data_IF_802477600966
#
_entry.id   IF_802477600966
#
_cell.length_a   1.000
_cell.length_b   1.000
_cell.length_c   1.000
_cell.angle_alpha   90.00
_cell.angle_beta   90.00
_cell.angle_gamma   90.00
#
_symmetry.space_group_name_H-M   'P 1'
#
loop_
_entity.id
_entity.type
_entity.pdbx_description
1 polymer ?
#
# COMPACT_ATOMS: atom_id res chain seq x y z
N UNK A 1 -34.39 -18.56 -25.63
CA UNK A 1 -33.07 -18.39 -25.82
C UNK A 1 -32.67 -17.12 -24.47
N UNK A 2 -32.67 -17.56 -23.66
CA UNK A 2 -32.10 -16.55 -22.73
C UNK A 2 -30.70 -15.89 -22.26
N UNK A 3 -30.42 -14.87 -23.05
CA UNK A 3 -29.46 -14.11 -22.77
C UNK A 3 -28.60 -14.08 -21.32
N UNK A 4 -28.12 -14.92 -20.72
CA UNK A 4 -27.77 -14.16 -19.34
C UNK A 4 -26.61 -13.58 -19.49
N UNK A 5 -27.33 -11.78 -19.91
CA UNK A 5 -25.81 -10.97 -19.41
C UNK A 5 -24.84 -11.19 -18.43
N UNK A 6 -24.07 -11.81 -18.97
CA UNK A 6 -22.64 -12.05 -17.66
C UNK A 6 -22.43 -10.37 -17.36
N UNK A 7 -23.10 -9.74 -16.98
CA UNK A 7 -22.56 -8.57 -16.21
C UNK A 7 -21.15 -9.03 -15.46
N UNK A 8 -19.62 -9.10 -16.25
CA UNK A 8 -18.83 -9.05 -15.89
C UNK A 8 -18.80 -7.69 -14.70
N UNK A 9 -18.17 -7.78 -13.33
CA UNK A 9 -18.45 -6.46 -12.58
C UNK A 9 -17.08 -6.13 -13.20
N UNK A 10 -17.10 -4.91 -13.45
CA UNK A 10 -15.96 -3.92 -14.05
C UNK A 10 -15.15 -3.65 -12.56
N UNK A 11 -14.73 -4.73 -12.15
CA UNK A 11 -13.96 -4.86 -10.84
C UNK A 11 -12.62 -4.01 -11.36
N UNK A 12 -12.33 -3.20 -10.00
CA UNK A 12 -11.06 -1.93 -9.85
C UNK A 12 -10.32 -1.71 -10.97
N UNK A 13 -10.58 -0.18 -10.61
CA UNK A 13 -10.03 0.33 -11.96
C UNK A 13 -8.47 0.57 -11.53
N UNK A 14 -8.44 0.82 -9.80
CA UNK A 14 -7.06 0.87 -9.42
C UNK A 14 -6.96 0.00 -8.37
N UNK A 15 -6.02 -1.56 -8.55
CA UNK A 15 -5.40 -2.14 -7.09
C UNK A 15 -4.16 -1.69 -7.03
N UNK A 16 -3.47 -1.64 -5.82
CA UNK A 16 -1.97 -1.78 -4.76
C UNK A 16 -1.81 -2.91 -4.43
N UNK A 17 -0.92 -3.23 -4.65
CA UNK A 17 -0.73 -4.43 -3.63
C UNK A 17 1.15 -3.93 -3.00
N UNK A 18 1.31 -3.66 -1.96
CA UNK A 18 2.49 -3.69 -1.52
C UNK A 18 3.31 -4.73 -0.10
N UNK A 19 4.20 -5.58 -0.75
CA UNK A 19 4.35 -6.47 0.29
C UNK A 19 5.97 -6.54 1.02
N UNK A 20 6.23 -6.15 2.31
CA UNK A 20 7.39 -5.87 2.62
C UNK A 20 7.75 -7.19 3.59
N UNK A 21 8.38 -7.81 3.16
CA UNK A 21 9.45 -9.08 3.99
C UNK A 21 10.45 -8.38 5.04
N UNK A 22 10.49 -8.42 5.76
CA UNK A 22 11.69 -8.29 6.74
C UNK A 22 11.99 -10.07 7.15
N UNK A 23 13.66 -10.13 6.64
CA UNK A 23 14.36 -11.37 6.92
C UNK A 23 15.47 -10.93 8.36
N UNK A 24 15.94 -12.22 8.99
CA UNK A 24 16.90 -12.80 10.20
C UNK A 24 18.01 -11.75 9.89
N UNK A 25 18.54 -11.63 8.74
CA UNK A 25 19.51 -10.82 8.15
C UNK A 25 19.57 -9.17 8.08
N UNK A 26 18.33 -9.05 8.68
CA UNK A 26 17.74 -7.77 8.50
C UNK A 26 17.58 -6.70 7.16
N UNK A 27 17.42 -7.62 6.25
CA UNK A 27 17.20 -7.21 5.15
C UNK A 27 15.94 -6.94 4.92
N UNK A 28 15.19 -5.95 4.31
CA UNK A 28 14.01 -6.07 3.59
C UNK A 28 13.60 -5.87 2.31
N UNK A 29 13.06 -6.82 1.58
CA UNK A 29 12.48 -7.01 0.45
C UNK A 29 10.93 -6.69 0.57
N UNK A 30 10.55 -5.21 -0.66
CA UNK A 30 9.65 -4.73 -0.94
C UNK A 30 9.54 -5.37 -2.58
N UNK A 31 8.34 -5.54 -2.35
CA UNK A 31 7.27 -5.83 -3.97
C UNK A 31 6.08 -5.01 -3.50
N UNK A 32 5.89 -4.02 -4.97
CA UNK A 32 5.05 -3.16 -4.84
C UNK A 32 4.64 -3.21 -6.02
N UNK A 33 3.06 -3.84 -6.45
CA UNK A 33 2.27 -4.50 -7.86
C UNK A 33 1.35 -3.22 -7.97
N UNK A 34 0.98 -2.76 -8.75
CA UNK A 34 0.05 -1.81 -9.02
C UNK A 34 -0.40 -2.41 -10.33
N UNK A 35 -2.55 -2.37 -10.25
CA UNK A 35 -3.03 -2.88 -11.33
C UNK A 35 -3.90 -1.68 -11.83
N UNK A 36 -3.56 -1.96 -13.15
CA UNK A 36 -4.23 -0.55 -12.97
C UNK A 36 -5.48 -0.82 -14.99
N UNK A 37 -6.59 -0.98 -14.44
CA UNK A 37 -7.40 -1.15 -15.59
C UNK A 37 -6.98 -0.07 -17.13
N UNK A 38 -7.29 -0.64 -17.96
CA UNK A 38 -6.73 -0.83 -19.61
C UNK A 38 -7.20 1.09 -19.83
N UNK A 39 -8.54 1.40 -19.36
CA UNK A 39 -9.25 2.46 -19.69
C UNK A 39 -8.60 3.64 -18.89
N UNK A 40 -8.23 3.57 -17.77
CA UNK A 40 -7.51 4.58 -17.00
C UNK A 40 -6.29 4.41 -17.23
N UNK A 41 -5.77 3.57 -17.24
CA UNK A 41 -4.29 3.42 -17.83
C UNK A 41 -4.06 4.75 -19.13
N UNK A 42 -5.10 4.10 -20.51
CA UNK A 42 -4.68 5.16 -21.29
C UNK A 42 -4.80 6.07 -21.60
N UNK A 43 -6.15 6.76 -20.32
CA UNK A 43 -6.71 8.11 -19.98
C UNK A 43 -5.58 8.87 -19.01
N UNK A 44 -4.94 7.88 -18.28
CA UNK A 44 -3.90 8.57 -17.74
C UNK A 44 -2.74 9.19 -18.39
N UNK A 45 -2.38 8.41 -19.49
CA UNK A 45 -1.06 8.72 -20.37
C UNK A 45 -1.28 10.01 -21.21
N UNK A 46 -2.44 10.26 -21.66
CA UNK A 46 -2.79 11.56 -22.27
C UNK A 46 -2.87 12.74 -20.79
N UNK A 47 -2.15 12.57 -19.61
CA UNK A 47 -1.89 13.47 -19.27
C UNK A 47 -0.44 13.80 -18.52
N UNK A 48 -0.02 14.41 -18.79
CA UNK A 48 1.48 15.22 -18.65
C UNK A 48 1.84 14.76 -17.20
N UNK A 49 1.23 14.56 -16.23
CA UNK A 49 1.37 14.52 -14.95
C UNK A 49 1.43 13.26 -14.68
N UNK A 50 1.01 11.91 -15.52
CA UNK A 50 0.82 10.58 -15.51
C UNK A 50 2.21 10.11 -15.71
N UNK A 51 3.21 10.63 -16.32
CA UNK A 51 4.11 9.72 -16.74
C UNK A 51 4.96 9.42 -15.43
N UNK A 52 4.40 8.72 -14.02
CA UNK A 52 4.94 8.30 -13.67
C UNK A 52 4.53 7.23 -12.51
N UNK A 53 2.74 6.90 -13.10
CA UNK A 53 2.52 5.71 -12.83
C UNK A 53 3.01 4.31 -12.53
N UNK A 54 3.89 4.05 -13.75
CA UNK A 54 4.51 3.13 -13.99
C UNK A 54 6.41 3.61 -14.06
N UNK A 55 6.92 3.57 -13.29
CA UNK A 55 8.18 3.71 -12.96
C UNK A 55 8.96 3.24 -13.95
N UNK A 56 10.06 3.95 -14.53
CA UNK A 56 10.83 3.56 -15.68
C UNK A 56 11.41 2.21 -15.27
N UNK A 57 11.69 1.82 -14.18
CA UNK A 57 12.32 0.67 -13.51
C UNK A 57 11.96 -0.19 -13.09
N UNK A 58 10.19 -0.48 -13.36
CA UNK A 58 9.29 -1.24 -12.76
C UNK A 58 9.33 -2.16 -14.48
N UNK A 59 8.96 -3.55 -13.61
CA UNK A 59 8.80 -4.56 -14.71
C UNK A 59 6.63 -4.45 -14.82
N UNK A 60 6.83 -3.93 -16.52
CA UNK A 60 5.78 -3.73 -17.26
C UNK A 60 4.79 -4.86 -17.84
N UNK A 61 4.09 -5.45 -17.04
CA UNK A 61 2.65 -6.62 -18.03
C UNK A 61 2.00 -5.63 -18.37
N UNK A 62 1.41 -5.67 -20.19
CA UNK A 62 0.12 -5.06 -20.69
C UNK A 62 -0.46 -5.97 -21.31
N UNK A 63 -1.80 -6.42 -20.44
CA UNK A 63 -2.93 -6.97 -20.80
C UNK A 63 -3.98 -6.49 -21.47
N UNK A 64 -5.21 -7.16 -22.24
CA UNK A 64 -5.77 -6.55 -22.90
C UNK A 64 -7.02 -5.54 -22.01
N UNK A 65 -6.80 -5.96 -20.87
CA UNK A 65 -7.84 -5.48 -19.93
C UNK A 65 -7.48 -4.52 -18.87
N UNK A 66 -6.17 -4.82 -18.36
CA UNK A 66 -5.26 -4.33 -17.09
C UNK A 66 -3.55 -3.88 -17.67
N UNK A 67 -3.07 -3.05 -17.09
CA UNK A 67 -1.43 -2.94 -17.14
C UNK A 67 -1.26 -3.28 -15.47
N UNK A 68 -0.07 -4.11 -15.74
CA UNK A 68 0.15 -4.44 -14.41
C UNK A 68 1.79 -3.50 -14.03
N UNK A 69 2.26 -2.58 -13.54
CA UNK A 69 3.34 -2.59 -13.00
C UNK A 69 4.12 -2.95 -12.11
N UNK A 70 5.31 -3.68 -11.54
CA UNK A 70 5.54 -4.09 -10.34
C UNK A 70 7.52 -3.89 -10.45
N UNK A 71 7.41 -2.91 -9.12
CA UNK A 71 8.77 -2.37 -8.60
C UNK A 71 9.14 -3.39 -7.57
N UNK A 72 10.64 -3.64 -7.67
CA UNK A 72 11.18 -4.59 -6.31
C UNK A 72 12.59 -3.67 -5.96
N UNK A 73 12.33 -3.51 -4.23
CA UNK A 73 13.43 -2.83 -3.87
C UNK A 73 14.33 -3.94 -2.15
N UNK A 74 14.98 -3.28 -2.48
CA UNK A 74 15.87 -3.69 -1.35
C UNK A 74 16.51 -2.98 -0.22
N UNK A 75 16.17 -2.66 0.87
CA UNK A 75 17.29 -2.09 1.99
C UNK A 75 17.71 -2.87 3.37
N UNK A 76 17.84 -2.37 4.12
CA UNK A 76 18.48 -2.90 5.34
C UNK A 76 17.71 -2.25 6.44
N UNK A 77 17.19 -3.08 7.38
CA UNK A 77 16.06 -2.04 8.77
C UNK A 77 16.87 -1.14 8.81
N UNK A 78 17.87 -0.88 8.70
CA UNK A 78 18.35 0.36 9.58
C UNK A 78 18.13 1.47 8.67
N UNK A 79 18.15 1.56 7.24
CA UNK A 79 18.15 2.55 6.16
C UNK A 79 17.35 2.83 6.54
N UNK A 80 16.15 1.75 5.88
CA UNK A 80 14.41 1.89 6.48
C UNK A 80 14.24 2.79 7.09
N UNK A 81 14.68 2.34 8.82
CA UNK A 81 14.81 3.34 9.82
C UNK A 81 14.88 5.12 9.31
N UNK A 82 16.30 5.35 8.90
CA UNK A 82 16.69 6.52 8.62
C UNK A 82 16.30 7.13 7.67
N UNK A 83 15.31 6.46 6.68
CA UNK A 83 14.41 7.24 5.84
C UNK A 83 12.91 7.77 6.14
N UNK A 84 12.28 6.53 7.02
CA UNK A 84 11.22 7.07 7.79
C UNK A 84 11.53 8.10 8.65
N UNK A 85 12.25 8.12 9.56
CA UNK A 85 12.81 9.53 10.11
C UNK A 85 12.91 10.70 9.40
N UNK A 86 13.79 10.72 8.21
CA UNK A 86 14.20 11.68 7.41
C UNK A 86 13.07 12.08 6.66
N UNK A 87 12.03 11.13 6.06
CA UNK A 87 10.00 11.29 5.33
C UNK A 87 9.34 11.93 6.21
N UNK A 88 9.62 12.19 7.50
CA UNK A 88 9.00 12.48 8.50
C UNK A 88 8.40 13.94 8.59
N UNK A 89 7.05 14.32 7.89
CA UNK A 89 6.50 15.78 7.25
C UNK A 89 7.17 16.12 6.43
N UNK A 90 7.71 15.31 5.29
CA UNK A 90 8.34 16.04 3.78
C UNK A 90 6.84 15.11 2.91
N UNK A 91 6.64 13.98 3.20
CA UNK A 91 5.68 13.36 2.24
C UNK A 91 4.55 13.10 2.86
N UNK A 92 3.69 13.94 2.44
CA UNK A 92 1.96 13.89 3.02
C UNK A 92 1.07 12.60 3.29
N UNK A 93 1.83 11.97 2.35
CA UNK A 93 1.08 9.86 2.10
C UNK A 93 2.15 9.07 3.07
N UNK A 94 3.46 9.57 3.28
CA UNK A 94 4.30 8.53 4.31
C UNK A 94 5.27 9.12 5.09
N UNK A 95 4.75 10.76 5.08
CA UNK A 95 5.96 11.52 6.03
C UNK A 95 5.77 10.81 7.88
N UNK A 96 4.80 9.98 8.08
CA UNK A 96 4.69 10.08 8.94
C UNK A 96 4.76 8.59 9.69
N UNK A 97 4.97 7.35 8.59
CA UNK A 97 5.67 5.95 9.26
C UNK A 97 6.59 6.08 10.12
N UNK A 98 6.33 5.34 10.97
CA UNK A 98 7.08 4.81 12.23
C UNK A 98 7.71 3.85 12.38
N UNK A 99 9.13 3.10 12.10
CA UNK A 99 9.54 1.71 12.26
C UNK A 99 10.52 1.84 13.53
N UNK A 100 10.69 1.63 14.67
CA UNK A 100 11.26 1.38 15.53
C UNK A 100 11.74 -0.07 15.78
N UNK A 101 13.08 -0.20 16.11
CA UNK A 101 13.74 -1.06 17.00
C UNK A 101 13.28 -1.45 18.37
N UNK A 102 12.47 -2.48 18.46
CA UNK A 102 12.06 -2.48 20.00
C UNK A 102 13.19 -3.13 21.30
N UNK A 103 13.87 -3.97 20.18
CA UNK A 103 15.13 -4.98 20.70
C UNK A 103 15.75 -5.14 19.59
N UNK A 104 16.56 -6.71 20.01
CA UNK A 104 17.28 -7.35 18.89
C UNK A 104 17.13 -8.03 18.24
N UNK A 105 15.57 -8.53 18.43
CA UNK A 105 14.46 -9.67 17.55
C UNK A 105 13.46 -9.03 17.28
N UNK A 106 12.62 -7.82 17.78
CA UNK A 106 11.47 -7.56 17.00
C UNK A 106 11.60 -6.07 16.61
N UNK A 107 10.81 -5.68 16.32
CA UNK A 107 11.07 -4.26 15.66
C UNK A 107 8.52 -4.35 15.11
N UNK A 108 8.83 -2.53 15.52
CA UNK A 108 7.44 -2.04 15.89
C UNK A 108 7.22 -1.27 14.77
N UNK A 109 6.04 -1.34 13.64
CA UNK A 109 5.72 -0.22 12.99
C UNK A 109 4.45 0.06 13.48
N UNK A 110 4.38 1.65 12.77
CA UNK A 110 2.97 2.71 12.85
C UNK A 110 2.84 3.05 11.90
N UNK A 111 1.80 2.35 10.82
CA UNK A 111 1.73 3.53 10.11
C UNK A 111 0.15 4.51 9.85
N UNK A 112 0.85 5.61 9.72
CA UNK A 112 -0.74 6.91 10.28
C UNK A 112 -2.30 6.24 9.29
N UNK A 113 -2.93 6.20 9.06
CA UNK A 113 -4.03 6.61 8.89
C UNK A 113 -5.06 7.62 8.45
N UNK A 114 -4.83 8.89 8.78
CA UNK A 114 -5.10 9.99 8.82
C UNK A 114 -5.55 10.40 7.49
N UNK A 115 -6.62 9.73 6.80
CA UNK A 115 -6.54 10.34 5.29
C UNK A 115 -7.63 11.84 4.95
N UNK A 116 -7.69 12.18 6.43
CA UNK A 116 -8.79 13.67 6.53
C UNK A 116 -7.93 14.96 6.17
N UNK A 117 -6.43 14.40 6.78
CA UNK A 117 -5.42 16.34 6.92
C UNK A 117 -4.41 15.74 5.73
N UNK A 118 -4.60 15.18 4.65
CA UNK A 118 -3.89 15.28 3.62
C UNK A 118 -3.39 16.43 3.31
N UNK A 119 -2.15 17.27 3.91
CA UNK A 119 -1.56 17.90 2.97
C UNK A 119 -1.60 17.98 2.13
N UNK A 120 -2.43 19.19 0.73
CA UNK A 120 -2.15 19.21 -0.95
C UNK A 120 -3.12 18.08 -1.47
N UNK A 121 -4.12 18.13 -0.72
CA UNK A 121 -5.22 17.44 -1.79
C UNK A 121 -5.62 18.39 -2.77
N UNK A 122 -5.41 17.72 -4.25
CA UNK A 122 -6.04 18.98 -5.05
C UNK A 122 -7.40 19.23 -4.76
N UNK A 123 -7.96 20.40 -4.99
CA UNK A 123 -9.09 21.23 -4.95
C UNK A 123 -9.85 20.58 -5.94
N UNK A 124 -9.45 20.06 -7.06
CA UNK A 124 -10.00 19.02 -8.04
C UNK A 124 -10.86 17.78 -7.70
N UNK A 125 -10.12 17.28 -6.28
CA UNK A 125 -10.66 16.02 -5.73
C UNK A 125 -11.60 16.25 -4.55
N UNK A 126 -12.44 17.82 -4.66
CA UNK A 126 -13.68 17.63 -3.51
C UNK A 126 -15.08 17.13 -4.76
N UNK A 127 -15.52 16.33 -3.52
CA UNK A 127 -16.96 16.13 -3.70
C UNK A 127 -17.89 16.47 -4.48
N UNK A 128 -17.71 18.41 -4.90
CA UNK A 128 -18.66 18.95 -5.70
C UNK A 128 -17.89 18.61 -7.00
N UNK A 129 -16.99 18.39 -7.66
CA UNK A 129 -16.29 18.13 -9.08
C UNK A 129 -16.73 17.29 -9.48
N UNK A 130 -17.61 16.72 -10.68
CA UNK A 130 -17.91 15.86 -11.62
C UNK A 130 -16.80 14.43 -11.92
N UNK A 131 -15.55 15.44 -11.88
CA UNK A 131 -14.45 14.39 -11.93
C UNK A 131 -14.66 13.43 -11.04
N UNK A 132 -14.49 14.04 -9.61
CA UNK A 132 -14.64 13.30 -8.29
C UNK A 132 -15.44 12.15 -8.25
N UNK A 133 -17.06 12.17 -9.13
CA UNK A 133 -17.77 11.63 -8.66
C UNK A 133 -17.53 10.68 -9.59
N UNK A 134 -16.86 10.55 -11.12
CA UNK A 134 -16.22 9.26 -12.08
C UNK A 134 -14.93 8.52 -11.54
N UNK A 135 -14.12 9.47 -10.84
CA UNK A 135 -13.13 8.45 -10.33
C UNK A 135 -13.62 8.05 -9.00
N UNK A 136 -14.70 8.54 -8.49
CA UNK A 136 -15.50 7.45 -6.76
C UNK A 136 -15.96 6.18 -7.61
N UNK A 137 -16.65 6.20 -8.98
CA UNK A 137 -17.29 5.35 -9.61
C UNK A 137 -16.33 4.27 -10.22
N UNK A 138 -15.09 4.81 -10.48
CA UNK A 138 -14.13 4.05 -10.79
C UNK A 138 -13.54 2.68 -9.96
N UNK A 139 -13.24 3.66 -9.07
CA UNK A 139 -12.76 3.34 -7.93
C UNK A 139 -13.43 2.12 -6.61
N UNK A 140 -14.52 2.01 -7.39
CA UNK A 140 -15.39 1.06 -6.45
C UNK A 140 -15.05 -0.55 -6.20
N UNK A 141 -14.84 -0.93 -5.34
CA UNK A 141 -14.24 -2.31 -5.30
C UNK A 141 -13.05 -1.92 -4.87
N UNK A 142 -11.96 -0.70 -5.58
CA UNK A 142 -10.38 -1.18 -5.97
C UNK A 142 -9.68 -1.01 -4.46
N UNK A 143 -9.32 -2.02 -3.94
CA UNK A 143 -8.24 -2.00 -2.63
C UNK A 143 -6.83 -1.57 -2.97
N UNK A 144 -6.27 -1.27 -1.54
CA UNK A 144 -4.54 -1.08 -1.20
C UNK A 144 -4.60 -1.69 -0.41
N UNK A 145 -3.70 -3.13 -0.72
CA UNK A 145 -3.34 -4.24 0.27
C UNK A 145 -1.91 -4.06 1.05
N UNK A 146 -1.52 -3.86 1.75
CA UNK A 146 -0.61 -3.68 2.26
C UNK A 146 -0.02 -4.61 3.64
N UNK A 147 1.33 -5.39 2.73
CA UNK A 147 1.15 -7.03 3.48
C UNK A 147 2.62 -6.88 4.71
N UNK A 148 2.84 -6.95 5.44
CA UNK A 148 4.34 -7.14 6.34
C UNK A 148 4.04 -8.46 6.94
N UNK A 149 5.52 -8.98 6.38
CA UNK A 149 5.75 -10.55 6.60
C UNK A 149 7.44 -10.86 7.36
N UNK A 150 7.33 -11.57 8.85
CA UNK A 150 8.28 -11.87 9.43
C UNK A 150 8.19 -13.48 9.68
N UNK A 151 9.56 -13.59 10.83
CA UNK A 151 9.45 -14.82 11.67
C UNK A 151 8.15 -14.82 11.72
N UNK A 152 7.62 -13.77 12.86
CA UNK A 152 6.41 -13.98 13.63
C UNK A 152 5.45 -12.48 14.07
N UNK A 153 4.65 -12.82 13.77
CA UNK A 153 3.97 -11.52 14.19
C UNK A 153 3.17 -11.24 15.57
N UNK A 154 3.88 -10.03 16.60
CA UNK A 154 4.12 -10.92 17.80
C UNK A 154 2.33 -9.48 18.20
N UNK A 155 2.30 -8.24 17.55
CA UNK A 155 0.71 -7.93 17.91
C UNK A 155 0.36 -6.94 16.84
N UNK A 156 -0.81 -6.94 16.50
CA UNK A 156 -1.37 -5.97 15.09
C UNK A 156 -2.69 -5.98 15.29
N UNK A 157 -3.36 -4.68 14.79
CA UNK A 157 -4.26 -4.10 14.65
C UNK A 157 -5.24 -4.63 13.08
N UNK A 158 -4.17 -5.41 12.16
CA UNK A 158 -4.61 -5.58 11.15
C UNK A 158 -5.09 -7.19 10.85
N UNK A 159 -5.15 -7.73 9.83
CA UNK A 159 -5.71 -9.16 9.82
C UNK A 159 -4.13 -9.95 9.66
N UNK A 160 -3.81 -10.67 10.63
CA UNK A 160 -2.74 -11.59 10.86
C UNK A 160 -3.05 -12.81 10.14
N UNK A 161 -2.29 -13.21 9.34
CA UNK A 161 -2.37 -14.62 8.61
C UNK A 161 -2.28 -16.18 9.85
N UNK A 162 -3.23 -17.33 9.07
CA UNK A 162 -2.91 -18.41 10.10
C UNK A 162 -1.93 -18.63 10.40
N UNK A 163 -1.04 -18.85 9.99
CA UNK A 163 0.63 -19.04 10.61
C UNK A 163 1.34 -18.11 11.38
N UNK A 164 0.74 -17.04 11.34
CA UNK A 164 1.37 -15.95 12.48
C UNK A 164 2.40 -15.18 11.75
N UNK A 165 2.85 -15.58 10.36
CA UNK A 165 3.62 -14.57 9.82
C UNK A 165 4.00 -13.42 8.87
N UNK A 166 2.47 -13.20 8.80
CA UNK A 166 2.05 -12.16 7.83
C UNK A 166 0.88 -11.13 8.65
N UNK A 167 1.05 -9.93 8.28
CA UNK A 167 -0.48 -9.26 8.93
C UNK A 167 -0.30 -8.53 7.69
N UNK A 168 -1.85 -8.38 7.58
CA UNK A 168 -2.30 -7.33 6.15
C UNK A 168 -3.52 -6.44 6.92
N UNK A 169 -3.37 -4.81 5.90
CA UNK A 169 -4.12 -3.85 5.87
C UNK A 169 -4.47 -4.04 4.71
N UNK A 170 -5.85 -3.69 4.88
CA UNK A 170 -6.63 -3.61 3.33
C UNK A 170 -6.99 -2.55 3.44
N UNK A 171 -7.20 -1.39 2.92
CA UNK A 171 -7.78 -0.07 2.58
C UNK A 171 -8.53 0.06 1.19
N UNK A 172 -9.83 0.40 1.69
CA UNK A 172 -10.39 0.52 -0.39
C UNK A 172 -10.18 1.92 -0.34
N UNK A 173 -9.69 1.76 -1.61
CA UNK A 173 -9.22 3.01 -1.96
C UNK A 173 -10.38 3.88 -2.44
N UNK A 174 -12.06 4.12 -2.08
CA UNK A 174 -12.76 4.78 -1.87
C UNK A 174 -12.02 5.65 -0.74
N UNK A 175 -12.16 5.16 0.58
CA UNK A 175 -11.41 6.13 1.97
C UNK A 175 -10.33 7.22 1.41
N UNK A 176 -9.58 7.08 0.54
CA UNK A 176 -8.45 8.25 -0.14
C UNK A 176 -9.42 9.37 -0.16
N UNK A 177 -10.45 9.05 -0.76
CA UNK A 177 -11.42 9.93 -1.28
C UNK A 177 -12.39 10.65 -0.68
N UNK A 178 -13.21 9.37 0.19
CA UNK A 178 -14.62 9.82 1.33
C UNK A 178 -14.27 9.05 2.25
N UNK A 179 -13.38 9.56 2.99
CA UNK A 179 -12.80 8.73 4.59
C UNK A 179 -14.47 8.30 5.08
N UNK A 180 -14.83 7.48 5.18
CA UNK A 180 -15.89 7.12 6.34
C UNK A 180 -15.34 7.07 8.01
N UNK A 181 -14.45 7.31 8.56
CA UNK A 181 -14.00 7.14 9.52
C UNK A 181 -14.20 5.47 10.09
N UNK A 182 -14.02 4.43 9.00
CA UNK A 182 -14.31 3.32 9.46
C UNK A 182 -12.54 2.67 9.88
N UNK A 183 -11.62 2.96 9.13
CA UNK A 183 -10.47 2.60 9.33
C UNK A 183 -9.86 3.06 10.76
N UNK A 184 -9.05 2.51 11.44
CA UNK A 184 -8.39 2.97 12.59
C UNK A 184 -7.40 4.21 12.34
N UNK A 185 -7.12 4.85 13.06
CA UNK A 185 -6.51 6.17 13.19
C UNK A 185 -4.56 5.71 12.75
N UNK A 186 -4.49 4.78 13.12
CA UNK A 186 -3.04 4.15 12.50
C UNK A 186 -3.23 2.48 12.40
N UNK A 187 -2.43 2.01 11.46
CA UNK A 187 -2.47 0.50 11.07
C UNK A 187 -0.42 0.49 12.42
N UNK A 188 -0.82 -0.62 13.20
CA UNK A 188 -0.07 -1.06 13.80
C UNK A 188 0.64 -2.64 13.86
N UNK A 189 1.96 -2.85 14.19
CA UNK A 189 2.32 -4.25 13.95
C UNK A 189 3.41 -3.90 15.00
N UNK A 190 3.86 -5.27 15.53
CA UNK A 190 4.97 -5.78 16.41
C UNK A 190 5.42 -6.97 15.93
N UNK A 191 6.75 -6.71 14.92
CA UNK A 191 7.17 -7.77 14.30
C UNK A 191 8.62 -8.75 14.74
N UNK A 192 8.47 -9.96 14.75
CA UNK A 192 9.62 -10.71 15.31
C UNK A 192 10.12 -10.80 14.11
N UNK A 193 11.64 -10.75 13.83
CA UNK A 193 12.41 -10.80 12.60
C UNK A 193 13.20 -12.32 12.36
N UNK A 194 13.92 -12.10 13.56
CA UNK A 194 14.81 -13.44 14.32
C UNK A 194 14.54 -14.05 15.70
N UNK A 195 15.74 -15.22 15.74
CA UNK A 195 15.85 -15.84 17.16
C UNK A 195 16.77 -15.35 17.41
N UNK A 196 17.66 -14.44 18.19
CA UNK A 196 18.54 -14.95 18.85
C UNK A 196 18.89 -16.23 20.37
N UNK A 197 20.16 -16.72 20.00
CA UNK A 197 20.66 -18.11 20.22
C UNK A 197 21.04 -17.22 22.34
N UNK A 198 20.85 -18.61 22.68
CA UNK A 198 21.70 -18.32 24.31
C UNK A 198 22.68 -17.19 24.62
N UNK A 199 23.43 -17.23 23.38
CA UNK A 199 24.72 -16.47 23.40
C UNK A 199 24.57 -14.89 22.64
N UNK A 200 23.36 -14.71 22.65
CA UNK A 200 22.97 -13.35 21.72
C UNK A 200 22.76 -13.71 20.31
N UNK A 201 22.48 -12.12 19.96
CA UNK A 201 22.39 -12.05 18.21
C UNK A 201 23.82 -12.21 17.51
#
# INVERSE_FOLDING_TARGET
MRWLLLMMPLAGCLDVEADFKLGEDEVITAETRMILGRQLYDMLQLAPQAQGLCPAEAEKVEGPDSVICTTRDMSTLSEAIAEAEKARGEDPFMGDVEIVRVDDETVRLVLPLDFENIEGRPAELSADNPMFEMMADGLEGAEIVVRFSALEVLESNGAVSEDGTSVELVVPTVELLEPSGTLPDAFTAVLKYRECGLLGC
#
